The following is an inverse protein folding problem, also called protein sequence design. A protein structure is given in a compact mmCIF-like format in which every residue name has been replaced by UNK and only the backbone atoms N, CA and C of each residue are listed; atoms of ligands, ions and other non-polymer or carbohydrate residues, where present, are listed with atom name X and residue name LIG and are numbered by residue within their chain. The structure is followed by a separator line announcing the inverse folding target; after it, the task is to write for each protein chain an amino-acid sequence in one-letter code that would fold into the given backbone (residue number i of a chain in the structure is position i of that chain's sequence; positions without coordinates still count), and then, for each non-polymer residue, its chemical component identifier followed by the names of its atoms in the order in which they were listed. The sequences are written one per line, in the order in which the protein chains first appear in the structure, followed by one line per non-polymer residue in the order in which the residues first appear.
data_IF_489422585092
#
_entry.id   IF_489422585092
#
_cell.length_a   1.000
_cell.length_b   1.000
_cell.length_c   1.000
_cell.angle_alpha   90.00
_cell.angle_beta   90.00
_cell.angle_gamma   90.00
#
_symmetry.space_group_name_H-M   'P 1'
#
loop_
_entity.id
_entity.type
_entity.pdbx_description
1 polymer ?
#
# COMPACT_ATOMS: atom_id res chain seq x y z
N UNK A 1 23.11 9.12 -2.18
CA UNK A 1 23.20 7.75 -3.36
C UNK A 1 23.87 6.56 -2.92
N UNK A 2 22.68 5.71 -2.87
CA UNK A 2 22.41 4.56 -2.61
C UNK A 2 23.06 3.59 -3.50
N UNK A 3 23.61 2.47 -2.60
CA UNK A 3 24.38 1.37 -3.13
C UNK A 3 23.60 0.23 -2.47
N UNK A 4 22.68 -0.52 -3.31
CA UNK A 4 22.61 -1.64 -3.30
C UNK A 4 23.14 -3.27 -3.58
N UNK A 5 23.50 -3.93 -2.50
CA UNK A 5 24.41 -5.26 -3.19
C UNK A 5 23.35 -6.18 -3.17
N UNK A 6 23.17 -7.13 -4.26
CA UNK A 6 22.14 -7.64 -4.67
C UNK A 6 23.15 -8.95 -4.70
N UNK A 7 23.10 -9.94 -3.51
CA UNK A 7 23.45 -11.34 -3.52
C UNK A 7 22.54 -12.29 -4.37
N UNK A 8 22.16 -13.16 -5.14
CA UNK A 8 21.34 -13.92 -4.85
C UNK A 8 21.36 -15.33 -4.47
N UNK A 9 20.89 -15.49 -3.92
CA UNK A 9 21.66 -17.57 -3.39
C UNK A 9 20.47 -17.88 -3.66
N UNK A 10 20.44 -18.79 -4.25
CA UNK A 10 19.05 -20.04 -5.22
C UNK A 10 19.88 -21.13 -4.56
N UNK A 11 18.66 -21.72 -3.54
CA UNK A 11 19.38 -22.83 -2.78
C UNK A 11 17.91 -23.41 -3.00
N UNK A 12 17.58 -24.72 -3.99
CA UNK A 12 16.66 -25.79 -3.43
C UNK A 12 16.42 -26.84 -2.73
N UNK A 13 16.08 -26.87 -1.59
CA UNK A 13 16.00 -27.69 -0.58
C UNK A 13 14.78 -28.59 -0.64
N UNK A 14 14.81 -29.93 -1.47
CA UNK A 14 13.77 -30.71 -1.88
C UNK A 14 13.14 -31.46 -0.45
N UNK A 15 11.89 -30.95 0.27
CA UNK A 15 11.26 -31.45 0.53
C UNK A 15 9.55 -31.77 -0.14
N UNK A 16 10.05 -32.67 -1.22
CA UNK A 16 9.14 -33.10 -1.80
C UNK A 16 7.95 -34.24 -1.25
N UNK A 17 6.84 -33.88 -1.14
CA UNK A 17 5.62 -34.45 -0.57
C UNK A 17 4.66 -34.37 -2.37
N UNK A 18 4.64 -35.85 -2.42
CA UNK A 18 3.63 -35.87 -3.66
C UNK A 18 2.78 -34.73 -4.11
N UNK A 19 3.17 -34.27 -5.14
CA UNK A 19 2.09 -33.40 -5.72
C UNK A 19 2.50 -31.91 -5.20
N UNK A 20 3.41 -31.80 -4.47
CA UNK A 20 4.03 -30.00 -3.87
C UNK A 20 5.05 -29.83 -4.97
N UNK A 21 5.54 -28.56 -5.20
CA UNK A 21 6.93 -28.41 -5.34
C UNK A 21 7.09 -26.50 -5.29
N UNK A 22 8.50 -26.98 -4.43
CA UNK A 22 8.58 -25.40 -3.39
C UNK A 22 9.75 -24.37 -4.22
N UNK A 23 9.67 -23.91 -4.54
CA UNK A 23 10.56 -22.64 -4.85
C UNK A 23 11.11 -21.48 -3.58
N UNK A 24 11.90 -21.91 -2.54
CA UNK A 24 12.46 -20.86 -2.15
C UNK A 24 13.53 -19.77 -3.30
N UNK A 25 13.40 -18.45 -2.23
CA UNK A 25 14.07 -17.55 -2.93
C UNK A 25 14.28 -16.32 -1.60
N UNK A 26 15.28 -15.56 -1.96
CA UNK A 26 15.58 -14.44 -1.28
C UNK A 26 16.43 -12.99 -1.27
N UNK A 27 16.74 -12.24 -1.13
CA UNK A 27 17.94 -11.40 -0.86
C UNK A 27 18.38 -10.94 0.37
N UNK A 28 19.91 -10.44 0.21
CA UNK A 28 20.21 -9.87 1.25
C UNK A 28 20.55 -8.62 0.82
N UNK A 29 19.76 -7.60 1.14
CA UNK A 29 19.93 -5.96 0.76
C UNK A 29 20.96 -5.14 1.76
N UNK A 30 21.60 -4.18 1.86
CA UNK A 30 21.83 -3.50 2.92
C UNK A 30 21.99 -1.99 1.88
N UNK A 31 21.71 -1.19 2.88
CA UNK A 31 21.03 0.27 2.43
C UNK A 31 21.66 1.18 3.00
N UNK A 32 23.36 1.87 2.31
CA UNK A 32 23.65 3.02 2.83
C UNK A 32 23.43 4.24 2.44
N UNK A 33 22.71 5.11 2.75
CA UNK A 33 21.71 6.72 2.15
C UNK A 33 22.51 7.99 3.30
N UNK A 34 22.41 8.87 2.42
CA UNK A 34 22.48 10.30 3.20
C UNK A 34 21.43 11.37 2.67
N UNK A 35 20.84 11.45 3.36
CA UNK A 35 20.05 13.13 2.69
C UNK A 35 20.59 14.45 3.18
N UNK A 36 20.51 15.33 2.57
CA UNK A 36 21.13 16.91 2.82
C UNK A 36 20.18 17.87 3.92
N UNK A 37 19.02 16.75 3.86
CA UNK A 37 18.34 18.04 4.72
C UNK A 37 17.04 16.53 5.76
N UNK A 38 16.31 17.14 6.70
CA UNK A 38 15.17 16.29 7.42
C UNK A 38 14.01 16.16 6.45
N UNK A 39 13.44 14.78 6.41
CA UNK A 39 12.37 14.19 5.64
C UNK A 39 11.08 13.93 5.77
N UNK A 40 10.17 13.93 5.60
CA UNK A 40 8.75 13.43 5.84
C UNK A 40 9.07 11.69 5.37
N UNK A 41 9.33 11.47 6.23
CA UNK A 41 9.65 9.76 6.51
C UNK A 41 9.04 8.61 7.33
N UNK A 42 9.37 7.68 6.93
CA UNK A 42 8.84 5.90 7.47
C UNK A 42 9.58 5.45 7.64
N UNK A 43 9.56 4.40 8.81
CA UNK A 43 10.97 3.51 9.14
C UNK A 43 12.13 3.63 9.24
N UNK A 44 12.69 4.45 10.27
CA UNK A 44 14.22 4.89 10.34
C UNK A 44 15.04 5.86 8.59
N UNK A 45 14.28 6.24 8.16
CA UNK A 45 14.86 7.52 6.63
C UNK A 45 14.79 6.21 6.15
N UNK A 46 14.45 5.20 5.67
CA UNK A 46 14.76 4.14 4.31
C UNK A 46 13.42 4.36 3.50
N UNK A 47 12.64 5.08 4.32
CA UNK A 47 11.26 4.99 3.62
C UNK A 47 10.97 6.92 3.25
N UNK A 48 11.54 7.38 2.94
CA UNK A 48 11.10 8.62 2.83
C UNK A 48 10.13 9.28 1.79
N UNK A 49 9.33 10.36 1.67
CA UNK A 49 8.34 10.67 0.79
C UNK A 49 8.93 12.13 0.34
N UNK A 50 9.04 12.98 0.81
CA UNK A 50 9.37 14.30 0.44
C UNK A 50 10.75 15.13 1.55
N UNK A 51 11.05 16.37 1.11
CA UNK A 51 11.90 17.04 1.84
C UNK A 51 10.82 17.93 2.90
N UNK A 52 11.51 17.94 3.86
CA UNK A 52 10.39 18.83 5.03
C UNK A 52 11.10 20.42 4.26
N UNK A 53 9.88 21.68 4.20
CA UNK A 53 9.97 23.05 3.97
C UNK A 53 10.89 23.67 4.76
N UNK A 54 11.65 24.45 4.78
CA UNK A 54 12.24 25.57 5.91
C UNK A 54 11.48 26.25 6.89
N UNK A 55 12.26 25.55 8.12
CA UNK A 55 11.30 25.73 9.33
C UNK A 55 12.68 26.61 9.93
N UNK A 56 12.59 28.12 10.32
CA UNK A 56 13.94 28.88 10.66
C UNK A 56 13.19 29.27 12.05
N UNK A 57 14.61 28.77 12.89
CA UNK A 57 14.36 29.49 14.60
C UNK A 57 14.45 31.05 14.36
N UNK A 58 14.30 31.85 15.42
CA UNK A 58 14.75 33.10 15.95
C UNK A 58 15.62 33.53 15.59
N UNK A 59 16.88 33.11 15.37
CA UNK A 59 18.43 33.21 14.85
C UNK A 59 18.18 33.31 13.59
N UNK A 60 17.34 32.05 12.11
CA UNK A 60 17.56 32.57 11.31
C UNK A 60 17.76 30.97 10.68
N UNK A 61 18.36 30.32 11.85
CA UNK A 61 18.40 28.78 11.09
C UNK A 61 17.41 27.99 10.75
N UNK A 62 17.76 27.23 9.57
CA UNK A 62 16.81 26.36 9.03
C UNK A 62 17.19 24.78 10.20
N UNK A 63 16.02 24.69 10.77
CA UNK A 63 15.77 23.36 12.02
C UNK A 63 15.74 21.85 10.96
N UNK A 64 15.46 22.22 9.83
CA UNK A 64 14.81 20.91 8.80
C UNK A 64 16.27 20.67 7.62
N UNK A 65 16.84 21.71 7.80
CA UNK A 65 18.27 21.87 7.31
C UNK A 65 19.37 20.72 7.46
N UNK A 66 19.23 19.85 7.99
CA UNK A 66 19.92 19.26 8.96
C UNK A 66 20.22 18.05 7.92
N UNK A 67 21.85 17.70 7.72
CA UNK A 67 21.74 16.03 7.24
C UNK A 67 21.66 14.95 7.77
N UNK A 68 20.84 13.76 7.60
CA UNK A 68 21.11 12.79 7.97
C UNK A 68 21.26 11.44 7.67
N UNK A 69 21.42 10.36 7.91
CA UNK A 69 22.26 9.12 7.48
C UNK A 69 22.51 7.85 8.35
N UNK A 70 22.21 7.18 7.03
CA UNK A 70 22.45 5.70 8.21
C UNK A 70 22.79 4.22 7.14
N UNK A 71 23.30 3.57 7.92
CA UNK A 71 23.50 2.23 7.48
C UNK A 71 22.48 0.92 7.82
N UNK A 72 21.91 0.14 6.95
CA UNK A 72 20.50 -0.47 7.17
C UNK A 72 20.62 -2.06 6.46
N UNK A 73 20.51 -3.60 7.10
CA UNK A 73 20.41 -4.55 6.22
C UNK A 73 18.39 -4.82 6.49
N UNK A 74 17.74 -4.15 6.82
CA UNK A 74 16.34 -4.07 7.18
C UNK A 74 16.01 -5.08 5.98
N UNK A 75 15.69 -4.50 4.56
CA UNK A 75 15.19 -5.10 3.45
C UNK A 75 15.82 -6.70 2.96
N UNK A 76 16.33 -7.23 3.79
CA UNK A 76 16.83 -8.49 3.31
C UNK A 76 15.56 -9.11 3.54
N UNK A 77 15.25 -9.99 2.92
CA UNK A 77 13.78 -10.99 2.27
C UNK A 77 14.10 -12.33 2.07
N UNK A 78 12.89 -12.81 2.68
CA UNK A 78 12.86 -14.63 2.43
C UNK A 78 11.47 -14.73 1.86
N UNK A 79 11.42 -15.68 0.94
CA UNK A 79 9.69 -16.14 0.35
C UNK A 79 10.38 -17.31 -0.32
N UNK A 80 9.02 -17.96 -0.61
CA UNK A 80 8.79 -19.38 -1.23
C UNK A 80 7.57 -19.26 -2.32
N UNK A 81 7.74 -19.50 -3.14
CA UNK A 81 7.05 -20.04 -4.50
C UNK A 81 6.62 -21.34 -3.89
N UNK A 82 5.30 -21.98 -3.60
CA UNK A 82 4.11 -23.46 -3.83
C UNK A 82 3.60 -23.43 -4.60
N UNK A 83 3.90 -24.29 -5.70
CA UNK A 83 3.02 -25.09 -6.70
C UNK A 83 2.29 -26.30 -5.98
N UNK A 84 0.84 -26.23 -5.75
CA UNK A 84 0.06 -27.72 -5.45
C UNK A 84 -0.80 -28.53 -6.40
N UNK A 85 -1.00 -29.23 -6.26
CA UNK A 85 -1.87 -30.41 -7.25
C UNK A 85 -3.01 -29.50 -7.65
N UNK A 86 -3.34 -30.09 -8.47
CA UNK A 86 -4.58 -29.51 -9.28
C UNK A 86 -5.89 -29.44 -7.80
N UNK A 87 -6.74 -28.59 -8.35
CA UNK A 87 -8.44 -28.65 -7.47
C UNK A 87 -9.14 -28.22 -9.03
N UNK A 88 -9.84 -29.48 -9.37
CA UNK A 88 -10.55 -29.88 -10.29
C UNK A 88 -9.66 -29.65 -11.18
N UNK A 89 -10.25 -28.80 -11.66
CA UNK A 89 -9.77 -27.90 -12.85
C UNK A 89 -8.52 -26.92 -13.19
N UNK A 90 -8.82 -26.05 -11.47
CA UNK A 90 -7.60 -25.33 -11.47
C UNK A 90 -6.34 -25.25 -11.26
N UNK A 91 -5.26 -24.62 -11.88
CA UNK A 91 -4.16 -24.91 -11.22
C UNK A 91 -3.95 -24.17 -9.38
N UNK A 92 -3.12 -25.39 -8.77
CA UNK A 92 -2.91 -24.24 -7.59
C UNK A 92 -1.56 -23.59 -7.24
N UNK A 93 -1.22 -22.53 -6.67
CA UNK A 93 0.07 -22.00 -6.39
C UNK A 93 -0.35 -20.93 -4.90
N UNK A 94 0.66 -20.93 -4.12
CA UNK A 94 0.83 -20.05 -2.76
C UNK A 94 1.95 -19.12 -3.02
N UNK A 95 2.03 -18.22 -2.44
CA UNK A 95 3.42 -17.19 -2.11
C UNK A 95 3.14 -17.14 -0.66
N UNK A 96 4.35 -17.23 -0.08
CA UNK A 96 4.68 -16.63 1.34
C UNK A 96 6.12 -15.70 1.22
N UNK A 97 6.21 -14.45 1.60
CA UNK A 97 6.99 -13.52 1.49
C UNK A 97 7.15 -12.38 2.72
N UNK A 98 8.55 -12.30 3.25
CA UNK A 98 8.37 -11.48 4.18
C UNK A 98 10.10 -10.84 4.20
N UNK A 99 9.90 -9.88 4.94
CA UNK A 99 10.87 -9.07 5.27
C UNK A 99 11.51 -8.74 6.35
N UNK A 100 12.11 -8.01 7.13
CA UNK A 100 12.67 -7.65 8.95
C UNK A 100 12.59 -5.96 8.66
N UNK A 101 11.27 -5.52 8.11
CA UNK A 101 10.90 -4.29 8.31
C UNK A 101 9.80 -3.87 9.04
N UNK A 102 9.57 -4.24 10.07
CA UNK A 102 8.20 -4.19 10.59
C UNK A 102 8.25 -2.68 11.03
N UNK A 103 6.98 -2.21 11.56
CA UNK A 103 7.04 -0.91 11.64
C UNK A 103 6.71 -1.16 13.42
N UNK A 104 7.68 -0.28 14.17
CA UNK A 104 7.77 -0.19 15.60
C UNK A 104 8.99 0.33 16.51
N UNK A 105 9.04 0.14 17.58
CA UNK A 105 10.12 0.36 18.27
C UNK A 105 11.26 -0.33 18.54
N UNK A 106 11.01 -1.94 18.27
CA UNK A 106 11.75 -3.13 17.77
C UNK A 106 12.42 -2.75 16.80
N UNK A 107 13.78 -3.33 16.91
CA UNK A 107 14.66 -2.87 15.77
C UNK A 107 14.61 -3.40 14.65
N UNK A 108 14.04 -5.04 14.45
CA UNK A 108 14.05 -5.57 13.48
C UNK A 108 12.64 -6.18 13.50
N UNK A 109 11.64 -6.07 13.23
CA UNK A 109 10.22 -6.86 13.28
C UNK A 109 10.50 -7.56 12.04
N UNK A 110 9.42 -8.89 12.22
CA UNK A 110 9.68 -9.32 10.78
C UNK A 110 8.38 -9.23 10.21
N UNK A 111 7.95 -9.11 8.77
CA UNK A 111 7.00 -8.12 8.17
C UNK A 111 6.78 -8.86 6.89
N UNK A 112 5.40 -9.46 6.98
CA UNK A 112 4.14 -9.36 5.94
C UNK A 112 4.41 -9.34 4.65
N UNK A 113 5.15 -9.81 3.59
CA UNK A 113 5.38 -8.63 2.17
C UNK A 113 3.54 -9.32 1.27
N UNK A 114 3.77 -10.55 0.86
CA UNK A 114 3.15 -11.17 0.33
C UNK A 114 2.98 -13.12 0.99
N UNK A 115 1.26 -13.04 1.38
CA UNK A 115 0.96 -14.80 1.67
C UNK A 115 -0.41 -14.48 1.07
N UNK A 116 -0.76 -15.25 -0.09
CA UNK A 116 -1.65 -15.92 -0.78
C UNK A 116 -1.55 -16.86 -1.43
N UNK A 117 -2.86 -17.61 -1.72
CA UNK A 117 -2.94 -18.36 -2.49
C UNK A 117 -3.82 -18.40 -4.00
N UNK A 118 -3.43 -19.14 -4.89
CA UNK A 118 -4.18 -18.40 -6.19
C UNK A 118 -4.49 -19.81 -7.14
N UNK A 119 -5.55 -19.54 -7.33
CA UNK A 119 -6.26 -21.10 -7.93
C UNK A 119 -6.50 -20.41 -9.69
N UNK A 120 -5.93 -20.92 -10.42
CA UNK A 120 -5.76 -20.07 -11.81
C UNK A 120 -6.53 -21.62 -13.15
N UNK A 121 -7.53 -21.22 -13.21
CA UNK A 121 -8.27 -22.03 -14.70
C UNK A 121 -7.84 -21.85 -16.29
N UNK A 122 -7.03 -20.88 -16.63
CA UNK A 122 -6.15 -20.39 -17.67
C UNK A 122 -7.09 -18.78 -18.13
N UNK A 123 -8.20 -18.55 -18.49
CA UNK A 123 -8.80 -18.04 -18.61
C UNK A 123 -9.20 -16.99 -17.33
N UNK A 124 -9.25 -17.43 -16.15
CA UNK A 124 -9.78 -16.82 -14.94
C UNK A 124 -8.96 -17.06 -13.83
N UNK A 125 -8.49 -16.52 -12.66
CA UNK A 125 -8.08 -16.90 -11.48
C UNK A 125 -8.30 -16.07 -10.48
N UNK A 126 -8.85 -16.44 -9.89
CA UNK A 126 -8.97 -16.46 -8.15
C UNK A 126 -7.92 -16.15 -6.96
N UNK A 127 -7.12 -14.71 -6.10
CA UNK A 127 -6.31 -14.81 -5.73
C UNK A 127 -6.93 -14.65 -4.19
N UNK A 128 -6.74 -15.36 -2.95
CA UNK A 128 -7.15 -14.83 -1.90
C UNK A 128 -5.39 -14.59 -0.70
N UNK A 129 -6.16 -13.93 -0.26
CA UNK A 129 -4.43 -13.64 0.66
C UNK A 129 -3.95 -11.90 0.37
N UNK A 130 -2.81 -11.30 1.11
CA UNK A 130 -1.99 -10.26 1.03
C UNK A 130 -1.33 -10.49 -0.28
N UNK A 131 -1.52 -9.04 -0.96
CA UNK A 131 -0.45 -8.69 -2.25
C UNK A 131 -0.56 -7.33 -2.31
N UNK A 132 0.36 -6.54 -3.11
CA UNK A 132 -0.37 -5.78 -3.97
C UNK A 132 -1.59 -5.41 -4.20
N UNK A 133 -1.73 -3.97 -3.60
CA UNK A 133 -3.67 -3.07 -3.73
C UNK A 133 -3.33 -3.30 -5.31
N UNK A 134 -4.50 -3.46 -6.03
CA UNK A 134 -4.81 -3.27 -7.61
C UNK A 134 -4.16 -1.99 -7.79
N UNK A 135 -4.32 -0.72 -7.41
CA UNK A 135 -4.09 0.43 -7.56
C UNK A 135 -2.73 0.64 -7.70
N UNK A 136 -1.64 -0.13 -7.05
CA UNK A 136 -0.11 -0.19 -7.34
C UNK A 136 -0.22 -0.43 -8.64
N UNK A 137 -0.88 -2.23 -8.62
CA UNK A 137 -1.24 -2.57 -10.36
C UNK A 137 0.56 -2.70 -10.78
N UNK A 138 0.20 -3.28 -12.14
CA UNK A 138 1.44 -3.43 -13.18
C UNK A 138 2.16 -2.39 -13.97
N UNK A 139 1.45 -0.97 -13.75
CA UNK A 139 2.89 -0.03 -14.26
C UNK A 139 3.11 0.69 -12.87
N UNK A 140 4.68 0.54 -12.41
CA UNK A 140 4.98 1.24 -11.09
C UNK A 140 6.38 1.70 -11.62
N UNK A 141 6.69 2.82 -11.38
CA UNK A 141 8.19 3.72 -11.60
C UNK A 141 8.91 2.62 -11.25
N UNK A 142 10.18 2.37 -12.46
CA UNK A 142 11.26 1.70 -11.74
C UNK A 142 12.47 2.87 -11.31
N UNK A 143 12.43 2.70 -10.26
CA UNK A 143 12.91 3.87 -9.34
C UNK A 143 13.96 3.11 -8.38
N UNK A 144 15.43 3.34 -8.00
CA UNK A 144 15.92 3.01 -6.87
C UNK A 144 15.51 3.03 -5.60
N UNK A 145 14.41 4.49 -4.96
CA UNK A 145 14.28 4.42 -3.51
C UNK A 145 12.99 3.42 -3.64
N UNK A 146 13.04 2.82 -2.10
CA UNK A 146 12.35 1.80 -1.90
C UNK A 146 10.70 2.26 -1.86
N UNK A 147 10.30 3.36 -1.76
CA UNK A 147 9.13 4.01 -1.67
C UNK A 147 8.28 3.53 -3.08
N UNK A 148 9.36 3.47 -4.00
CA UNK A 148 8.43 2.95 -5.18
C UNK A 148 7.46 4.17 -5.74
N UNK A 149 8.06 5.28 -5.58
CA UNK A 149 7.20 6.69 -6.33
C UNK A 149 6.13 7.03 -5.26
N UNK A 150 5.69 6.34 -3.82
CA UNK A 150 5.13 7.04 -3.06
C UNK A 150 5.55 8.72 -2.82
N UNK A 151 4.60 9.32 -1.77
CA UNK A 151 3.58 9.56 -2.10
C UNK A 151 2.42 9.70 -3.83
N UNK A 152 3.55 10.20 -4.41
CA UNK A 152 2.58 10.35 -5.77
C UNK A 152 2.57 9.03 -6.84
N UNK A 153 2.47 8.06 -6.03
CA UNK A 153 2.80 6.65 -6.80
C UNK A 153 1.93 5.72 -5.55
N UNK A 154 0.32 5.13 -5.75
CA UNK A 154 -0.31 4.40 -4.53
C UNK A 154 0.52 3.06 -4.43
N UNK A 155 1.08 3.32 -3.06
CA UNK A 155 1.81 2.02 -2.67
C UNK A 155 1.33 1.41 -1.25
N UNK A 156 0.53 0.20 -1.42
CA UNK A 156 0.31 -1.01 -0.57
C UNK A 156 0.23 -2.34 -0.17
N UNK A 157 0.10 -2.68 0.28
CA UNK A 157 -0.25 -3.89 0.13
C UNK A 157 -1.22 -4.65 1.25
N UNK A 158 -2.12 -4.99 1.08
CA UNK A 158 -3.18 -5.65 1.67
C UNK A 158 -3.90 -6.73 1.29
N UNK A 159 -4.56 -7.49 2.89
CA UNK A 159 -5.74 -8.50 2.36
C UNK A 159 -6.71 -8.48 1.54
N UNK A 160 -7.19 -9.09 0.63
CA UNK A 160 -7.78 -9.26 -0.24
C UNK A 160 -8.34 -10.49 -1.31
N UNK A 161 -9.28 -10.57 -1.87
CA UNK A 161 -10.07 -11.35 -2.37
C UNK A 161 -9.93 -10.86 -4.38
N UNK A 162 -9.19 -11.38 -5.02
CA UNK A 162 -9.36 -10.62 -5.82
C UNK A 162 -9.56 -12.06 -6.98
N UNK A 163 -10.47 -11.61 -8.00
CA UNK A 163 -10.50 -12.06 -9.28
C UNK A 163 -10.71 -11.48 -10.72
N UNK A 164 -9.41 -12.53 -11.67
CA UNK A 164 -8.89 -12.02 -12.66
C UNK A 164 -9.60 -12.44 -13.94
N UNK A 165 -10.12 -12.03 -15.41
CA UNK A 165 -10.63 -12.49 -16.26
C UNK A 165 -9.75 -12.36 -17.40
N UNK A 166 -9.07 -13.05 -18.01
CA UNK A 166 -8.34 -12.47 -19.35
C UNK A 166 -9.15 -13.48 -20.86
N UNK A 167 -9.30 -12.17 -21.33
CA UNK A 167 -10.26 -12.48 -23.06
C UNK A 167 -9.42 -11.91 -24.00
N UNK A 168 -8.42 -13.20 -24.86
CA UNK A 168 -7.38 -12.19 -25.79
C UNK A 168 -6.85 -11.06 -24.66
N UNK A 169 -6.58 -10.23 -25.43
CA UNK A 169 -5.73 -9.57 -24.76
C UNK A 169 -6.19 -8.12 -23.57
N UNK A 170 -7.33 -8.54 -23.25
CA UNK A 170 -7.94 -7.68 -22.46
C UNK A 170 -8.26 -8.78 -20.90
N UNK A 171 -7.98 -7.94 -20.04
CA UNK A 171 -7.87 -8.91 -18.06
C UNK A 171 -8.65 -7.54 -17.64
N UNK A 172 -9.87 -8.06 -17.08
CA UNK A 172 -10.63 -7.88 -16.41
C UNK A 172 -10.70 -7.67 -14.71
N UNK A 173 -10.15 -7.32 -14.19
CA UNK A 173 -9.45 -7.36 -12.48
C UNK A 173 -11.09 -6.65 -11.90
N UNK A 174 -11.03 -7.59 -10.62
CA UNK A 174 -12.19 -7.01 -9.34
C UNK A 174 -11.76 -7.19 -8.39
N UNK A 175 -11.76 -6.38 -7.40
CA UNK A 175 -11.17 -7.06 -6.29
C UNK A 175 -11.64 -6.50 -4.88
N UNK A 176 -12.13 -7.48 -3.49
CA UNK A 176 -12.55 -6.99 -2.15
C UNK A 176 -11.51 -6.93 -1.55
N UNK A 177 -10.73 -5.74 -0.95
CA UNK A 177 -9.37 -5.41 -0.02
C UNK A 177 -10.04 -4.89 1.16
N UNK A 178 -8.77 -5.04 2.27
CA UNK A 178 -8.94 -5.18 3.53
C UNK A 178 -7.91 -4.11 3.75
N UNK A 179 -7.65 -3.11 4.43
CA UNK A 179 -6.80 -2.11 4.99
C UNK A 179 -6.07 -2.87 6.49
N UNK A 180 -4.63 -3.07 6.52
CA UNK A 180 -4.05 -3.76 7.23
C UNK A 180 -2.87 -3.11 7.24
N UNK A 181 -1.56 -3.64 7.05
CA UNK A 181 -0.68 -2.70 7.26
C UNK A 181 -0.45 -0.84 7.24
N UNK A 182 -0.87 -1.01 5.91
CA UNK A 182 -1.27 0.70 5.34
C UNK A 182 -2.78 0.96 5.46
N UNK A 183 -3.04 2.43 6.52
CA UNK A 183 -4.54 2.33 6.92
C UNK A 183 -5.02 3.80 6.30
N UNK A 184 -5.82 4.34 6.23
CA UNK A 184 -6.84 5.38 6.01
C UNK A 184 -6.41 6.59 7.72
N UNK A 185 -5.82 7.71 7.01
CA UNK A 185 -5.30 8.77 7.80
C UNK A 185 -6.44 9.46 8.14
N UNK A 186 -6.74 9.83 9.24
CA UNK A 186 -7.89 11.15 9.60
C UNK A 186 -7.49 12.23 11.21
N UNK A 187 -8.72 13.19 11.25
CA UNK A 187 -8.20 13.87 12.80
C UNK A 187 -8.25 12.33 14.07
N UNK A 188 -7.58 12.71 14.73
CA UNK A 188 -7.53 12.23 16.30
C UNK A 188 -8.30 12.62 16.83
N UNK A 189 -8.97 13.77 17.32
CA UNK A 189 -9.61 14.95 18.16
C UNK A 189 -11.08 15.36 17.86
N UNK A 190 -11.55 15.12 18.84
CA UNK A 190 -13.15 15.87 19.02
C UNK A 190 -13.40 17.48 18.91
N UNK A 191 -11.96 17.93 18.75
CA UNK A 191 -11.94 19.52 19.58
C UNK A 191 -11.65 20.31 18.03
N UNK A 192 -12.54 21.81 17.56
CA UNK A 192 -12.21 22.39 16.50
C UNK A 192 -10.46 22.33 16.75
N UNK A 193 -9.65 23.24 15.44
CA UNK A 193 -8.38 23.23 15.42
C UNK A 193 -7.08 22.63 16.48
N UNK A 194 -7.36 21.09 16.47
CA UNK A 194 -6.75 20.49 16.64
C UNK A 194 -5.90 19.68 15.77
N UNK A 195 -4.45 19.66 15.21
CA UNK A 195 -4.28 18.81 14.42
C UNK A 195 -3.64 17.51 14.41
N UNK A 196 -3.95 16.70 15.39
CA UNK A 196 -3.34 15.71 15.72
C UNK A 196 -3.87 14.63 14.79
N UNK A 197 -3.31 13.45 14.18
CA UNK A 197 -3.46 12.43 13.06
C UNK A 197 -3.85 11.05 14.26
N UNK A 198 -5.15 10.09 13.51
CA UNK A 198 -4.75 8.97 13.59
C UNK A 198 -4.79 7.79 12.52
N UNK A 199 -4.56 6.65 12.67
CA UNK A 199 -4.71 5.55 11.96
C UNK A 199 -5.34 4.36 12.85
N UNK A 200 -6.27 3.55 12.10
CA UNK A 200 -6.60 2.25 13.14
C UNK A 200 -6.81 1.03 12.03
N UNK A 201 -6.79 -0.09 11.96
CA UNK A 201 -7.76 -0.90 11.42
C UNK A 201 -9.00 -1.30 11.91
N UNK A 202 -9.34 -0.47 13.42
CA UNK A 202 -10.91 -0.08 13.74
C UNK A 202 -11.42 -0.10 13.05
N UNK A 203 -11.42 1.42 12.27
CA UNK A 203 -12.09 1.74 11.17
C UNK A 203 -12.71 1.31 10.45
N UNK A 204 -11.73 0.03 9.51
CA UNK A 204 -12.25 -0.85 8.52
C UNK A 204 -13.44 -1.89 9.32
N UNK A 205 -12.70 -2.52 10.23
CA UNK A 205 -13.74 -3.26 11.23
C UNK A 205 -14.92 -2.95 11.44
N UNK A 206 -15.05 -1.72 11.84
CA UNK A 206 -16.38 -1.10 12.26
C UNK A 206 -17.49 -1.07 10.88
N UNK A 207 -16.52 -0.52 9.91
CA UNK A 207 -17.31 -0.33 8.81
C UNK A 207 -17.97 -1.44 8.36
N UNK A 208 -17.27 -2.79 8.43
CA UNK A 208 -17.94 -3.73 7.88
C UNK A 208 -17.85 -4.05 6.37
N UNK A 209 -17.58 -3.02 5.57
CA UNK A 209 -17.01 -3.06 4.59
C UNK A 209 -16.11 -3.25 3.61
N UNK A 210 -15.60 -4.19 2.48
CA UNK A 210 -14.18 -4.09 2.17
C UNK A 210 -14.07 -3.00 1.22
N UNK A 211 -12.69 -2.47 0.86
CA UNK A 211 -12.68 -1.61 -0.06
C UNK A 211 -12.65 -2.30 -1.59
N UNK A 212 -13.59 -1.96 -2.83
CA UNK A 212 -13.71 -2.74 -4.10
C UNK A 212 -12.92 -2.41 -5.43
N UNK A 213 -12.36 -2.33 -5.99
CA UNK A 213 -11.68 -2.17 -6.99
C UNK A 213 -12.55 -3.13 -8.78
N UNK A 214 -12.46 -2.22 -9.72
CA UNK A 214 -12.77 -2.77 -10.98
C UNK A 214 -11.57 -1.95 -11.77
N UNK A 215 -11.07 -2.57 -12.39
CA UNK A 215 -10.36 -2.19 -13.20
C UNK A 215 -9.84 -3.02 -14.68
N UNK A 216 -9.61 -2.82 -15.63
CA UNK A 216 -9.55 -3.15 -17.28
C UNK A 216 -8.22 -2.87 -17.77
N UNK A 217 -7.60 -4.01 -18.09
CA UNK A 217 -6.09 -3.52 -18.89
C UNK A 217 -6.11 -4.66 -20.12
N UNK A 218 -5.42 -3.66 -21.00
CA UNK A 218 -5.22 -4.05 -22.22
C UNK A 218 -4.18 -4.49 -22.69
N UNK A 219 -4.06 -5.54 -22.72
CA UNK A 219 -1.86 -6.02 -22.56
C UNK A 219 -1.69 -7.17 -23.95
N UNK A 220 -0.83 -6.44 -24.59
CA UNK A 220 -0.05 -6.95 -25.86
C UNK A 220 1.61 -7.00 -25.55
N UNK A 221 2.25 -7.75 -26.70
CA UNK A 221 4.12 -7.37 -26.69
C UNK A 221 4.27 -6.07 -26.76
N UNK A 222 5.11 -5.39 -25.74
CA UNK A 222 5.41 -4.14 -25.58
C UNK A 222 4.48 -2.82 -25.16
N UNK A 223 3.27 -3.79 -25.02
CA UNK A 223 1.71 -2.34 -24.75
C UNK A 223 1.50 -3.18 -23.61
N UNK A 224 1.05 -2.13 -22.53
CA UNK A 224 0.00 -2.21 -21.60
C UNK A 224 -0.44 -1.18 -21.21
N UNK A 225 -1.95 -1.13 -20.94
CA UNK A 225 -2.84 0.23 -21.03
C UNK A 225 -3.91 -0.19 -20.30
N UNK A 226 -4.29 0.46 -19.66
CA UNK A 226 -5.48 -0.03 -18.38
C UNK A 226 -6.01 1.31 -17.56
N UNK A 227 -7.35 1.02 -17.06
CA UNK A 227 -7.86 1.45 -16.09
C UNK A 227 -8.63 1.23 -15.11
N UNK A 228 -8.76 1.92 -14.13
CA UNK A 228 -9.97 1.22 -12.87
C UNK A 228 -10.56 1.97 -12.27
N UNK A 229 -11.25 1.67 -11.14
CA UNK A 229 -12.09 2.71 -10.04
C UNK A 229 -12.19 1.74 -8.63
N UNK A 230 -11.94 2.02 -7.74
CA UNK A 230 -11.85 2.17 -6.29
C UNK A 230 -12.63 2.69 -5.53
N UNK A 231 -13.37 2.03 -4.58
CA UNK A 231 -14.40 2.76 -3.62
C UNK A 231 -13.85 2.58 -2.07
N UNK A 232 -14.01 3.39 -1.13
CA UNK A 232 -13.42 2.23 0.11
C UNK A 232 -14.42 3.31 0.95
N UNK A 233 -14.70 2.81 1.99
CA UNK A 233 -15.49 3.11 3.13
C UNK A 233 -15.27 2.76 4.61
N UNK A 234 -14.85 3.55 5.38
CA UNK A 234 -14.28 3.45 6.67
C UNK A 234 -15.43 3.83 7.77
N UNK A 235 -15.05 3.54 8.90
CA UNK A 235 -16.06 4.26 10.17
C UNK A 235 -15.21 4.29 10.88
N UNK A 236 -14.67 6.07 11.42
CA UNK A 236 -13.84 6.26 12.36
C UNK A 236 -14.66 6.04 13.75
N UNK A 237 -15.63 6.46 13.97
CA UNK A 237 -15.98 6.19 15.48
C UNK A 237 -17.54 6.04 15.32
N UNK A 238 -17.86 5.43 16.62
CA UNK A 238 -19.52 4.69 16.34
C UNK A 238 -19.87 5.13 17.91
N UNK A 239 -18.89 5.63 18.57
CA UNK A 239 -19.68 6.87 19.91
C UNK A 239 -19.09 7.93 20.29
N UNK A 240 -19.36 8.66 21.08
CA UNK A 240 -19.25 10.11 20.96
C UNK A 240 -19.43 10.57 22.29
N UNK A 241 -18.08 11.10 23.07
CA UNK A 241 -18.08 11.36 24.50
C UNK A 241 -18.22 12.90 24.55
N UNK A 242 -19.08 13.57 25.75
CA UNK A 242 -19.32 14.67 26.16
C UNK A 242 -19.21 14.48 27.41
N UNK A 243 -18.99 15.99 28.09
CA UNK A 243 -19.28 16.02 29.08
C UNK A 243 -20.21 15.25 30.06
N UNK A 244 -21.90 15.00 29.58
CA UNK A 244 -22.96 14.65 30.41
C UNK A 244 -23.14 13.72 30.12
N UNK A 245 -22.70 12.87 28.44
CA UNK A 245 -23.07 11.52 28.48
C UNK A 245 -22.22 10.79 27.36
N UNK A 246 -22.54 10.24 26.41
CA UNK A 246 -21.97 8.78 25.40
C UNK A 246 -22.97 8.69 24.33
N UNK A 247 -22.88 8.86 22.86
CA UNK A 247 -24.22 9.22 22.23
C UNK A 247 -23.68 8.18 21.32
N UNK A 248 -24.12 7.07 20.80
CA UNK A 248 -23.86 6.60 19.64
C UNK A 248 -24.29 7.40 18.07
N UNK A 249 -23.23 6.94 17.45
CA UNK A 249 -22.52 7.58 16.48
C UNK A 249 -22.46 6.70 15.16
N UNK A 250 -22.42 6.33 13.80
CA UNK A 250 -22.72 6.08 12.56
C UNK A 250 -21.95 6.58 11.86
N UNK A 251 -20.91 7.09 12.43
CA UNK A 251 -19.90 8.26 11.41
C UNK A 251 -19.03 7.90 10.31
N UNK A 252 -19.37 7.94 8.90
CA UNK A 252 -18.72 7.33 8.00
C UNK A 252 -17.99 8.15 6.80
N UNK A 253 -16.72 7.80 6.46
CA UNK A 253 -15.85 7.99 5.41
C UNK A 253 -15.73 7.44 4.41
N UNK A 254 -16.04 7.76 2.87
CA UNK A 254 -16.52 7.32 1.53
C UNK A 254 -15.59 7.91 0.83
N UNK A 255 -14.59 7.21 0.20
CA UNK A 255 -13.78 7.40 -0.95
C UNK A 255 -14.02 6.72 -2.11
N UNK A 256 -13.94 7.86 -3.24
CA UNK A 256 -13.79 7.08 -4.44
C UNK A 256 -12.77 7.60 -5.48
N UNK A 257 -12.47 7.02 -5.79
CA UNK A 257 -10.50 7.16 -6.58
C UNK A 257 -10.54 6.52 -8.15
N UNK A 258 -10.37 6.75 -9.18
CA UNK A 258 -9.94 6.47 -10.03
C UNK A 258 -8.54 6.43 -10.87
N UNK A 259 -7.96 5.58 -11.34
CA UNK A 259 -6.81 5.12 -12.01
C UNK A 259 -6.64 5.50 -13.41
N UNK A 260 -5.79 5.79 -13.90
CA UNK A 260 -4.98 4.87 -15.64
C UNK A 260 -3.92 5.28 -15.94
N UNK A 261 -3.41 4.16 -16.67
CA UNK A 261 -2.01 4.00 -16.84
C UNK A 261 -1.38 3.12 -18.12
N UNK A 262 -0.48 3.26 -18.51
CA UNK A 262 0.01 2.92 -19.90
C UNK A 262 1.59 2.76 -19.59
N UNK A 263 2.47 1.85 -20.39
CA UNK A 263 3.61 1.08 -20.53
C UNK A 263 3.97 0.88 -22.06
N UNK A 264 4.81 1.65 -22.82
CA UNK A 264 5.51 0.96 -23.99
C UNK A 264 6.61 1.01 -23.62
N UNK A 265 6.81 -0.63 -24.05
CA UNK A 265 8.28 -0.95 -24.15
C UNK A 265 8.41 -1.39 -25.77
N UNK A 266 9.96 -0.82 -26.00
CA UNK A 266 10.25 -1.07 -27.75
C UNK A 266 11.55 -0.58 -27.72
N UNK A 267 12.25 -2.08 -28.14
CA UNK A 267 13.66 -2.55 -28.03
C UNK A 267 14.37 -2.08 -26.68
N UNK A 268 15.70 -0.76 -26.62
CA UNK A 268 16.03 0.19 -25.04
C UNK A 268 15.28 1.30 -24.86
N UNK A 269 13.95 1.35 -25.15
CA UNK A 269 12.65 2.17 -24.94
C UNK A 269 11.95 1.45 -23.60
N UNK A 270 11.77 2.37 -23.08
CA UNK A 270 10.49 2.12 -22.04
C UNK A 270 10.06 2.98 -21.45
N UNK A 271 8.85 3.89 -22.33
CA UNK A 271 8.20 5.16 -21.57
C UNK A 271 7.20 4.50 -20.57
N UNK A 272 6.17 4.91 -19.70
CA UNK A 272 5.29 4.62 -18.78
C UNK A 272 5.15 5.73 -18.52
N UNK A 273 3.64 5.96 -18.18
CA UNK A 273 2.77 6.62 -17.64
C UNK A 273 1.58 6.61 -16.58
N UNK A 274 1.44 7.14 -15.48
CA UNK A 274 0.09 6.81 -14.75
C UNK A 274 -0.41 7.78 -13.88
N UNK A 275 -1.59 7.73 -13.65
CA UNK A 275 -2.56 9.31 -13.24
C UNK A 275 -2.95 8.52 -12.38
N UNK A 276 -3.63 8.91 -11.00
CA UNK A 276 -4.05 8.49 -9.88
C UNK A 276 -5.11 10.33 -9.69
N UNK A 277 -6.46 9.66 -9.66
CA UNK A 277 -7.59 11.11 -8.71
C UNK A 277 -8.21 10.23 -8.04
N UNK A 278 -8.59 11.10 -6.90
CA UNK A 278 -9.28 10.30 -5.95
C UNK A 278 -9.35 10.76 -4.50
N UNK A 279 -10.20 10.15 -3.37
CA UNK A 279 -10.14 10.95 -2.10
C UNK A 279 -10.01 9.88 -1.10
N UNK A 280 -9.24 10.19 -0.23
CA UNK A 280 -9.18 9.36 1.05
C UNK A 280 -7.88 8.29 0.87
N UNK A 281 -6.73 8.44 0.04
CA UNK A 281 -6.20 7.39 -0.44
C UNK A 281 -4.76 7.45 0.57
N UNK A 282 -5.03 7.79 1.71
CA UNK A 282 -3.54 7.27 2.58
C UNK A 282 -3.20 5.89 3.09
N UNK A 283 -4.34 5.07 2.74
CA UNK A 283 -4.06 3.56 3.13
C UNK A 283 -3.44 2.83 1.81
N UNK A 284 -3.14 3.90 0.87
CA UNK A 284 -2.12 3.58 -0.27
C UNK A 284 -0.80 4.23 -0.42
N UNK A 285 -0.12 4.97 1.14
CA UNK A 285 1.00 5.62 1.06
C UNK A 285 1.13 6.80 0.07
N UNK A 286 -0.54 7.46 -0.29
CA UNK A 286 -0.58 8.71 -0.96
C UNK A 286 -0.66 9.77 -0.17
N UNK A 287 -1.03 10.95 -0.26
CA UNK A 287 -1.21 12.15 0.45
C UNK A 287 -2.68 11.93 0.24
N UNK A 288 -3.22 13.23 1.50
CA UNK A 288 -4.65 12.79 1.60
C UNK A 288 -5.37 12.83 2.61
N UNK A 289 -6.30 11.89 3.06
CA UNK A 289 -6.78 11.37 4.01
C UNK A 289 -8.48 12.09 4.13
N UNK A 290 -9.00 12.28 5.56
CA UNK A 290 -10.20 12.83 5.55
C UNK A 290 -10.00 14.32 7.01
N UNK A 291 -11.11 14.76 7.31
CA UNK A 291 -10.84 16.14 8.06
C UNK A 291 -12.64 15.99 8.53
N UNK A 292 -12.37 16.79 9.72
CA UNK A 292 -13.82 17.28 10.21
C UNK A 292 -14.05 18.20 8.91
N UNK A 293 -15.98 18.28 8.97
CA UNK A 293 -16.17 19.51 8.37
C UNK A 293 -17.83 20.19 9.72
N UNK A 294 -18.07 19.10 10.16
CA UNK A 294 -18.90 19.87 11.23
C UNK A 294 -18.70 18.92 12.95
N UNK A 295 -19.09 19.78 14.16
CA UNK A 295 -19.40 18.82 15.34
C UNK A 295 -20.40 19.59 15.77
N UNK A 296 -21.46 18.45 16.00
CA UNK A 296 -22.39 18.69 16.77
C UNK A 296 -22.56 19.51 18.37
N UNK A 297 -22.90 20.36 18.64
CA UNK A 297 -22.42 20.42 20.13
C UNK A 297 -23.02 19.96 21.43
N UNK A 298 -24.05 19.23 20.91
CA UNK A 298 -25.09 18.71 22.15
C UNK A 298 -24.35 17.05 21.99
N UNK A 299 -23.97 16.47 20.71
CA UNK A 299 -24.21 15.37 21.07
C UNK A 299 -23.01 14.80 20.41
N UNK A 300 -21.71 15.54 20.27
CA UNK A 300 -20.31 16.00 19.62
C UNK A 300 -20.39 14.65 18.25
N UNK A 301 -21.61 14.58 17.38
CA UNK A 301 -21.29 14.08 16.59
C UNK A 301 -20.13 14.69 15.42
N UNK A 302 -20.04 13.77 14.29
CA UNK A 302 -19.09 14.82 13.55
C UNK A 302 -19.75 14.35 12.19
N UNK A 303 -19.42 15.06 11.38
CA UNK A 303 -19.29 15.26 9.54
C UNK A 303 -17.49 15.09 9.25
N UNK A 304 -17.80 14.34 8.07
CA UNK A 304 -16.47 14.22 7.44
C UNK A 304 -16.44 14.32 6.25
N UNK A 305 -15.11 14.91 5.48
CA UNK A 305 -15.23 15.56 3.86
C UNK A 305 -13.91 14.34 4.00
N UNK A 306 -13.89 13.76 2.64
CA UNK A 306 -12.25 12.54 2.16
C UNK A 306 -11.92 13.87 1.66
N UNK A 307 -10.43 13.86 1.84
CA UNK A 307 -9.71 15.00 1.48
C UNK A 307 -9.17 14.36 -0.33
N UNK A 308 -9.10 15.32 -1.33
CA UNK A 308 -8.62 14.75 -2.72
C UNK A 308 -7.03 14.68 -2.57
N UNK A 309 -6.67 13.89 -3.93
CA UNK A 309 -5.39 13.41 -4.36
C UNK A 309 -4.93 13.19 -5.43
N UNK A 310 -4.52 13.80 -6.13
CA UNK A 310 -4.41 13.65 -7.71
C UNK A 310 -2.82 13.69 -7.50
N UNK A 311 -2.25 12.51 -8.83
CA UNK A 311 -0.76 12.27 -9.39
C UNK A 311 -0.80 11.81 -10.66
#
# INVERSE_FOLDING_TARGET
MSLALLVGVSGSVFAQKKGFDYKFYGQVRTDLFYNTRSNSETVDGLFYMYPLDENLDPNGHDLNGVGNGNFYTLYTRLGVDVTGPMLGKAKTSAKVEVDFRGSGTTYSLFRIRHVYFNLDWGKSALLVGQTWHPLYGDVAPEILNLNMGAPYQPFSRAPQIRYRFTSNNFMLTAAAIWQSQYLSVGPKTNKPGETSTQKSQEFMKKSCVPEFYLGVDYKRPGLIAGAGLHVSSITPRTQSETEDAVYFVNERVTGISGEAHVKYTKENWLVSAKTVLGTNLTQTSTVGGYGITSIDEVTGKQQYSPLRTSS
#
